data_IF_439302532142
#
_entry.id   IF_439302532142
#
_cell.length_a   1.000
_cell.length_b   1.000
_cell.length_c   1.000
_cell.angle_alpha   90.00
_cell.angle_beta   90.00
_cell.angle_gamma   90.00
#
_symmetry.space_group_name_H-M   'P 1'
#
loop_
_entity.id
_entity.type
_entity.pdbx_description
1 polymer ?
#
# COMPACT_ATOMS: atom_id res chain seq x y z
N UNK A 1 11.39 -22.90 1.70
CA UNK A 1 11.95 -21.24 0.57
C UNK A 1 10.47 -20.77 0.33
N UNK A 2 10.47 -19.50 0.64
CA UNK A 2 9.23 -19.11 0.18
C UNK A 2 8.38 -18.77 -1.00
N UNK A 3 7.13 -19.09 -1.21
CA UNK A 3 6.56 -19.11 -2.57
C UNK A 3 6.09 -18.12 -2.90
N UNK A 4 5.68 -16.90 -1.86
CA UNK A 4 5.00 -15.90 -1.75
C UNK A 4 5.02 -15.20 -0.89
N UNK A 5 5.43 -13.68 -1.13
CA UNK A 5 6.31 -13.25 0.25
C UNK A 5 4.73 -11.73 0.03
N UNK A 6 4.67 -11.15 1.12
CA UNK A 6 3.65 -10.28 1.15
C UNK A 6 4.64 -9.20 1.77
N UNK A 7 4.51 -7.89 0.73
CA UNK A 7 4.83 -6.48 1.35
C UNK A 7 3.95 -5.35 1.58
N UNK A 8 3.42 -5.48 3.06
CA UNK A 8 2.88 -4.28 3.62
C UNK A 8 3.16 -3.22 3.29
N UNK A 9 2.60 -1.97 2.49
CA UNK A 9 2.92 -0.39 2.60
C UNK A 9 2.01 0.42 3.32
N UNK A 10 2.38 1.12 4.02
CA UNK A 10 1.68 2.55 3.75
C UNK A 10 2.22 3.49 3.31
N UNK A 11 2.87 3.82 1.85
CA UNK A 11 3.16 4.46 1.50
C UNK A 11 4.16 5.50 2.03
N UNK A 12 4.98 5.33 3.45
CA UNK A 12 5.85 6.17 4.17
C UNK A 12 7.33 5.78 2.95
N UNK A 13 8.09 7.21 2.95
CA UNK A 13 9.57 6.64 2.72
C UNK A 13 10.22 5.55 4.04
N UNK A 14 10.10 5.10 5.08
CA UNK A 14 10.12 3.88 5.57
C UNK A 14 10.07 2.73 4.87
N UNK A 15 8.89 2.87 4.51
CA UNK A 15 8.27 1.34 3.66
C UNK A 15 8.56 1.50 2.01
N UNK A 16 9.41 2.51 1.69
CA UNK A 16 10.30 2.84 0.14
C UNK A 16 11.45 1.96 0.77
N UNK A 17 12.16 2.47 1.64
CA UNK A 17 13.32 2.00 2.17
C UNK A 17 13.34 0.24 2.31
N UNK A 18 12.42 0.10 2.90
CA UNK A 18 12.08 -1.49 3.27
C UNK A 18 11.97 -2.67 2.11
N UNK A 19 11.25 -1.51 1.38
CA UNK A 19 10.78 -2.71 -0.07
C UNK A 19 12.10 -3.56 -0.92
N UNK A 20 12.71 -3.36 -0.96
CA UNK A 20 14.21 -3.79 -1.59
C UNK A 20 14.36 -5.33 -1.26
N UNK A 21 14.42 -5.33 0.62
CA UNK A 21 14.52 -6.48 1.01
C UNK A 21 13.39 -7.58 0.45
N UNK A 22 12.31 -7.32 0.63
CA UNK A 22 11.10 -7.94 -0.04
C UNK A 22 11.47 -8.45 -1.42
N UNK A 23 11.37 -7.41 -2.52
CA UNK A 23 11.76 -7.74 -3.64
C UNK A 23 13.01 -8.87 -4.07
N UNK A 24 14.31 -8.77 -2.94
CA UNK A 24 15.16 -9.57 -3.16
C UNK A 24 15.02 -10.83 -2.57
N UNK A 25 14.18 -11.14 -1.35
CA UNK A 25 13.57 -12.45 -1.32
C UNK A 25 12.59 -12.99 -2.28
N UNK A 26 11.93 -12.41 -2.53
CA UNK A 26 11.15 -13.13 -3.76
C UNK A 26 11.66 -13.50 -5.12
N UNK A 27 13.01 -12.68 -5.84
CA UNK A 27 13.77 -13.22 -6.54
C UNK A 27 14.73 -14.31 -6.10
N UNK A 28 15.34 -14.09 -4.74
CA UNK A 28 16.22 -15.09 -4.27
C UNK A 28 15.62 -16.81 -4.13
N UNK A 29 14.34 -16.93 -3.71
CA UNK A 29 13.48 -17.63 -4.10
C UNK A 29 12.48 -18.19 -4.96
N UNK A 30 12.38 -17.03 -5.91
CA UNK A 30 11.91 -17.39 -7.20
C UNK A 30 9.99 -17.58 -7.09
N UNK A 31 10.04 -16.88 -5.99
CA UNK A 31 8.50 -16.73 -5.30
C UNK A 31 7.81 -15.46 -5.66
N UNK A 32 6.40 -15.20 -5.29
CA UNK A 32 5.63 -14.03 -5.71
C UNK A 32 5.91 -12.83 -5.05
N UNK A 33 5.81 -11.93 -5.15
CA UNK A 33 5.80 -10.83 -4.71
C UNK A 33 4.35 -9.93 -4.57
N UNK A 34 3.76 -9.91 -3.26
CA UNK A 34 2.39 -9.60 -3.60
C UNK A 34 2.36 -7.59 -2.56
N UNK A 35 2.07 -6.98 -3.32
CA UNK A 35 2.41 -5.81 -2.48
C UNK A 35 0.61 -5.14 -2.09
N UNK A 36 0.87 -4.94 -1.16
CA UNK A 36 -0.72 -4.56 0.14
C UNK A 36 -0.22 -3.14 0.15
N UNK A 37 -1.44 -2.40 0.33
CA UNK A 37 -1.91 -0.67 0.83
C UNK A 37 -3.27 -1.38 1.25
N UNK A 38 -3.48 -0.75 2.65
CA UNK A 38 -4.71 -1.07 3.40
C UNK A 38 -5.14 0.51 3.88
N UNK A 39 -6.06 0.92 2.69
CA UNK A 39 -6.59 2.03 3.20
C UNK A 39 -7.54 2.20 4.40
N UNK A 40 -7.29 2.93 4.94
CA UNK A 40 -8.39 3.12 5.91
C UNK A 40 -9.35 3.88 5.79
N UNK A 41 -10.57 2.79 6.78
CA UNK A 41 -11.86 3.50 6.29
C UNK A 41 -12.17 5.37 7.34
N UNK A 42 -12.80 5.94 6.44
CA UNK A 42 -12.66 7.44 6.93
C UNK A 42 -13.67 7.44 8.17
N UNK A 43 -13.43 7.81 9.39
CA UNK A 43 -14.52 7.51 10.52
C UNK A 43 -15.73 8.10 10.09
N UNK A 44 -16.97 6.81 10.14
CA UNK A 44 -17.66 7.29 9.82
C UNK A 44 -18.29 8.44 10.60
N UNK A 45 -19.00 9.43 10.02
CA UNK A 45 -19.56 10.80 10.05
C UNK A 45 -18.21 11.98 10.32
N UNK A 46 -17.84 12.62 8.88
CA UNK A 46 -17.82 13.82 9.05
C UNK A 46 -16.21 14.33 8.02
N UNK A 47 -15.66 12.97 7.65
CA UNK A 47 -14.41 13.63 6.79
C UNK A 47 -14.48 13.08 5.09
N UNK A 48 -15.77 13.04 4.57
CA UNK A 48 -15.72 13.09 2.95
C UNK A 48 -15.67 14.42 2.41
N UNK A 49 -15.74 15.53 3.08
CA UNK A 49 -15.31 17.02 2.30
C UNK A 49 -13.89 17.56 2.32
N UNK A 50 -12.99 16.64 2.84
CA UNK A 50 -11.41 16.75 3.31
C UNK A 50 -10.56 15.84 1.73
N UNK A 51 -11.62 14.94 1.81
CA UNK A 51 -11.15 14.09 0.65
C UNK A 51 -11.51 14.26 -1.26
N UNK A 52 -12.56 14.84 -1.17
CA UNK A 52 -13.12 15.32 -2.05
C UNK A 52 -12.82 16.38 -2.89
N UNK A 53 -12.11 16.58 -4.00
CA UNK A 53 -11.40 17.17 -4.72
C UNK A 53 -12.52 17.96 -5.20
N UNK A 54 -12.45 19.35 -5.53
CA UNK A 54 -13.49 20.26 -6.40
C UNK A 54 -13.92 19.36 -7.89
N UNK A 55 -13.26 18.66 -8.20
CA UNK A 55 -13.42 18.47 -9.30
C UNK A 55 -14.74 16.80 -9.28
N UNK A 56 -14.93 16.73 -8.63
CA UNK A 56 -15.73 15.51 -7.61
C UNK A 56 -17.18 16.27 -7.46
N UNK A 57 -16.86 17.05 -6.93
CA UNK A 57 -18.70 18.35 -6.67
C UNK A 57 -19.16 18.77 -8.22
N UNK A 58 -18.51 19.06 -8.68
CA UNK A 58 -19.28 19.60 -10.17
C UNK A 58 -19.52 18.25 -10.70
N UNK A 59 -20.03 17.23 -10.48
CA UNK A 59 -20.23 15.87 -11.69
C UNK A 59 -21.78 15.47 -11.16
#
# INVERSE_FOLDING_TARGET
MFKKIMFCTDLSKNSDDTFPYALDLAKKYQGHLIIVHVIEQPPQSGFVDLYVTEDIRER
#
